data_IF_759827304963
#
_entry.id   IF_759827304963
#
_cell.length_a   1.000
_cell.length_b   1.000
_cell.length_c   1.000
_cell.angle_alpha   90.00
_cell.angle_beta   90.00
_cell.angle_gamma   90.00
#
_symmetry.space_group_name_H-M   'P 1'
#
loop_
_entity.id
_entity.type
_entity.pdbx_description
1 polymer ?
#
# COMPACT_ATOMS: atom_id res chain seq x y z
N UNK A 1 7.83 23.99 -31.85
CA UNK A 1 8.40 22.50 -31.33
C UNK A 1 8.20 22.48 -29.62
N UNK A 2 7.41 21.05 -29.34
CA UNK A 2 6.84 21.47 -28.03
C UNK A 2 7.62 20.71 -26.77
N UNK A 3 7.65 21.82 -25.85
CA UNK A 3 8.11 21.54 -24.44
C UNK A 3 7.01 21.05 -23.85
N UNK A 4 6.94 19.68 -24.05
CA UNK A 4 5.60 18.97 -23.39
C UNK A 4 6.53 18.38 -22.19
N UNK A 5 6.45 19.15 -20.72
CA UNK A 5 7.10 18.73 -19.62
C UNK A 5 5.98 19.52 -18.76
N UNK A 6 5.30 18.65 -18.40
CA UNK A 6 4.07 18.30 -16.87
C UNK A 6 2.91 17.57 -17.27
N UNK A 7 2.78 16.33 -17.15
CA UNK A 7 1.70 15.02 -16.88
C UNK A 7 2.33 14.26 -16.60
N UNK A 8 3.14 14.12 -15.60
CA UNK A 8 3.58 12.54 -14.76
C UNK A 8 2.75 13.17 -13.01
N UNK A 9 1.87 13.54 -13.33
CA UNK A 9 0.98 13.77 -11.99
C UNK A 9 -0.22 12.54 -11.70
N UNK A 10 -0.16 11.77 -12.20
CA UNK A 10 -1.27 10.84 -12.16
C UNK A 10 -0.21 9.27 -12.40
N UNK A 11 -0.59 8.53 -11.38
CA UNK A 11 -0.23 6.62 -11.56
C UNK A 11 1.57 7.26 -10.55
N UNK A 12 1.58 7.65 -9.35
CA UNK A 12 2.75 7.09 -8.41
C UNK A 12 3.05 5.54 -9.12
N UNK A 13 4.12 4.75 -9.45
CA UNK A 13 3.58 3.83 -9.86
C UNK A 13 4.22 3.11 -8.88
N UNK A 14 2.77 2.31 -8.11
CA UNK A 14 2.79 1.64 -6.75
C UNK A 14 3.83 0.27 -6.83
N UNK A 15 3.83 -0.19 -8.44
CA UNK A 15 4.44 -1.10 -8.99
C UNK A 15 6.15 -1.56 -8.43
N UNK A 16 6.49 0.17 -8.11
CA UNK A 16 8.08 0.04 -7.89
C UNK A 16 7.90 0.43 -6.04
N UNK A 17 6.37 0.59 -5.60
CA UNK A 17 6.44 0.35 -3.90
C UNK A 17 6.59 -0.86 -3.31
N UNK A 18 7.97 -0.59 -2.62
CA UNK A 18 8.06 -1.95 -1.19
C UNK A 18 8.04 -1.25 -0.08
N UNK A 19 6.48 -1.49 0.59
CA UNK A 19 6.86 -0.95 1.72
C UNK A 19 7.59 -1.86 3.24
N UNK A 20 7.65 -2.64 2.88
CA UNK A 20 8.29 -3.88 3.74
C UNK A 20 6.78 -4.26 5.19
N UNK A 21 7.53 -4.75 5.96
CA UNK A 21 6.02 -5.25 6.99
C UNK A 21 6.01 -4.60 7.46
N UNK A 22 4.67 -3.27 7.50
CA UNK A 22 3.94 -2.50 8.74
C UNK A 22 3.28 -3.43 9.55
N UNK A 23 3.81 -3.46 10.56
CA UNK A 23 2.95 -3.67 12.13
C UNK A 23 1.72 -2.84 12.44
N UNK A 24 0.54 -3.31 12.70
CA UNK A 24 -0.61 -2.59 12.66
C UNK A 24 -1.64 -3.22 13.54
N UNK A 25 -1.61 -2.84 14.88
CA UNK A 25 -2.52 -3.71 15.84
C UNK A 25 -2.73 -5.54 15.93
N UNK A 26 -1.50 -5.72 15.84
CA UNK A 26 -0.92 -7.32 15.93
C UNK A 26 -1.58 -8.29 14.09
N UNK A 27 -1.24 -6.88 13.64
CA UNK A 27 -1.70 -7.23 11.93
C UNK A 27 -0.28 -6.64 11.19
N UNK A 28 -0.01 -7.66 9.97
CA UNK A 28 1.49 -7.11 9.47
C UNK A 28 0.85 -6.90 7.72
N UNK A 29 0.69 -5.78 7.59
CA UNK A 29 0.26 -5.25 6.27
C UNK A 29 1.50 -5.12 5.49
N UNK A 30 1.91 -5.75 4.08
CA UNK A 30 2.96 -5.32 2.98
C UNK A 30 2.04 -5.38 1.99
N UNK A 31 3.04 -4.13 1.23
CA UNK A 31 2.78 -3.98 0.01
C UNK A 31 3.76 -3.75 -0.72
N UNK A 32 4.05 -4.14 -1.81
CA UNK A 32 4.81 -4.36 -2.50
C UNK A 32 4.18 -4.70 -3.67
N UNK A 33 5.07 -4.08 -4.89
CA UNK A 33 4.66 -4.25 -6.31
C UNK A 33 3.03 -3.95 -6.94
N UNK A 34 2.56 -2.47 -5.98
CA UNK A 34 0.78 -2.40 -6.10
C UNK A 34 -0.06 -3.39 -6.03
N UNK A 35 0.64 -4.46 -4.83
CA UNK A 35 -0.40 -5.40 -4.95
C UNK A 35 0.26 -5.64 -2.86
N UNK A 36 -0.55 -5.74 -1.76
CA UNK A 36 -0.02 -6.11 -0.72
C UNK A 36 -1.00 -7.09 -0.20
N UNK A 37 -0.90 -7.85 1.46
CA UNK A 37 -1.27 -9.16 1.70
C UNK A 37 -1.29 -8.73 3.23
N UNK A 38 -2.22 -8.59 4.07
CA UNK A 38 -2.44 -8.64 5.33
C UNK A 38 -2.25 -10.08 6.00
N UNK A 39 -1.22 -10.03 6.77
CA UNK A 39 -0.94 -11.49 7.70
C UNK A 39 -1.13 -11.56 9.34
N UNK A 40 -1.80 -12.17 9.86
CA UNK A 40 -1.89 -12.66 11.44
C UNK A 40 -0.64 -12.04 11.97
N UNK A 41 -0.64 -12.67 13.52
CA UNK A 41 0.83 -12.51 14.26
C UNK A 41 1.20 -13.93 14.49
N UNK A 42 0.65 -14.85 13.40
CA UNK A 42 1.13 -16.04 13.00
C UNK A 42 1.94 -16.12 11.98
N UNK A 43 1.20 -15.59 11.22
CA UNK A 43 1.42 -15.14 9.58
C UNK A 43 1.08 -15.94 9.04
N UNK A 44 -0.06 -15.57 8.58
CA UNK A 44 -0.61 -16.26 7.87
C UNK A 44 -1.52 -14.97 7.00
N UNK A 45 -1.95 -15.31 5.67
CA UNK A 45 -2.30 -14.60 5.03
C UNK A 45 -3.98 -14.43 5.38
N UNK A 46 -4.59 -13.27 5.91
CA UNK A 46 -5.87 -13.21 5.78
C UNK A 46 -6.75 -12.63 4.99
N UNK A 47 -5.74 -11.64 4.28
CA UNK A 47 -6.09 -10.57 3.32
C UNK A 47 -5.34 -9.94 2.16
N UNK A 48 -4.93 -10.29 1.08
CA UNK A 48 -4.70 -9.97 -0.35
C UNK A 48 -5.30 -8.40 -0.84
N UNK A 49 -4.79 -7.51 -1.36
CA UNK A 49 -5.20 -6.83 -1.94
C UNK A 49 -4.33 -6.18 -2.61
N UNK A 50 -5.28 -5.44 -3.66
CA UNK A 50 -4.46 -4.09 -4.83
C UNK A 50 -4.51 -2.80 -4.70
N UNK A 51 -3.13 -2.27 -4.79
CA UNK A 51 -3.38 -0.56 -4.88
C UNK A 51 -3.87 -0.04 -6.07
N UNK A 52 -4.32 0.32 -6.34
CA UNK A 52 -5.13 1.53 -7.41
C UNK A 52 -4.64 2.95 -7.13
N UNK A 53 -4.74 3.32 -6.58
CA UNK A 53 -4.91 4.69 -5.47
C UNK A 53 -4.76 4.55 -4.60
N UNK A 54 -3.94 6.18 -4.02
CA UNK A 54 -3.82 6.32 -2.44
C UNK A 54 -4.93 6.19 -1.99
N UNK A 55 -6.03 6.41 -2.55
CA UNK A 55 -7.19 6.45 -1.87
C UNK A 55 -8.35 5.13 -2.00
N UNK A 56 -7.83 4.52 -2.55
CA UNK A 56 -8.49 2.79 -3.35
C UNK A 56 -7.77 1.93 -3.36
N UNK A 57 -7.82 0.57 -2.70
CA UNK A 57 -7.47 -0.86 -2.92
C UNK A 57 -8.63 -1.35 -3.38
N UNK A 58 -8.32 -2.45 -3.90
CA UNK A 58 -9.37 -3.54 -4.33
C UNK A 58 -8.82 -4.90 -3.34
N UNK A 59 -9.77 -5.17 -2.54
CA UNK A 59 -9.53 -6.60 -1.96
C UNK A 59 -9.85 -7.77 -3.10
N UNK A 60 -8.87 -8.55 -3.51
CA UNK A 60 -8.18 -9.27 -4.01
C UNK A 60 -9.10 -11.37 -3.10
N UNK A 61 -8.91 -10.92 -2.35
CA UNK A 61 -9.18 -11.93 -1.20
C UNK A 61 -9.16 -11.74 0.52
N UNK A 62 -10.41 -12.56 0.92
CA UNK A 62 -10.13 -11.86 2.67
C UNK A 62 -11.58 -11.08 2.99
N UNK A 63 -11.80 -10.54 4.00
CA UNK A 63 -12.91 -9.71 4.57
C UNK A 63 -12.48 -8.31 4.05
N UNK A 64 -13.62 -7.70 3.72
CA UNK A 64 -14.12 -6.17 3.61
C UNK A 64 -13.47 -5.33 4.82
N UNK A 65 -13.33 -5.93 6.42
CA UNK A 65 -12.63 -4.94 7.61
C UNK A 65 -10.95 -4.63 7.27
N UNK A 66 -10.48 -5.49 6.48
CA UNK A 66 -8.74 -5.53 5.90
C UNK A 66 -9.07 -4.43 4.79
N UNK A 67 -9.84 -4.37 4.11
CA UNK A 67 -9.16 -2.84 3.48
C UNK A 67 -9.64 -1.22 3.97
N UNK A 68 -10.43 -1.44 4.98
CA UNK A 68 -9.87 -0.23 6.15
C UNK A 68 -8.22 0.08 6.35
N UNK A 69 -8.05 -1.41 6.82
CA UNK A 69 -6.95 -1.53 7.81
C UNK A 69 -5.92 -1.04 6.34
N UNK A 70 -5.59 -1.77 5.31
CA UNK A 70 -4.61 -1.86 4.80
C UNK A 70 -4.93 -0.15 3.82
N UNK A 71 -5.84 0.39 3.96
CA UNK A 71 -5.88 1.67 3.42
C UNK A 71 -5.02 2.88 4.55
N UNK A 72 -5.61 2.76 5.55
CA UNK A 72 -5.23 3.19 7.14
C UNK A 72 -3.37 2.77 6.90
N UNK A 73 -2.98 1.64 6.96
CA UNK A 73 -1.65 1.30 6.61
C UNK A 73 -0.89 2.06 5.37
N UNK A 74 -1.55 2.14 4.40
CA UNK A 74 -0.74 2.72 2.90
C UNK A 74 -0.86 4.21 3.08
N UNK A 75 -1.67 4.76 3.71
CA UNK A 75 -1.51 6.38 3.96
C UNK A 75 -0.92 6.88 5.16
N UNK A 76 -0.08 5.60 6.03
CA UNK A 76 0.41 6.39 7.30
C UNK A 76 1.48 6.35 6.68
N UNK A 77 2.07 5.06 6.06
CA UNK A 77 3.21 4.98 5.09
C UNK A 77 3.81 6.27 4.29
N UNK A 78 2.39 7.00 3.10
CA UNK A 78 2.58 7.82 2.07
C UNK A 78 3.01 8.91 2.88
N UNK A 79 2.65 9.76 3.96
CA UNK A 79 2.93 10.39 5.09
C UNK A 79 3.51 10.50 5.84
N UNK A 80 4.33 9.47 6.52
CA UNK A 80 4.95 9.29 7.32
C UNK A 80 6.42 8.25 7.51
N UNK A 81 6.24 7.48 6.31
CA UNK A 81 7.57 6.79 5.29
C UNK A 81 8.94 7.31 4.39
N UNK A 82 8.31 8.20 4.28
CA UNK A 82 9.00 9.91 3.22
C UNK A 82 10.25 10.30 4.12
N UNK A 83 10.21 9.67 5.55
CA UNK A 83 11.00 10.40 6.87
C UNK A 83 12.28 9.67 7.26
N UNK A 84 12.36 8.49 6.66
CA UNK A 84 13.52 7.41 6.88
C UNK A 84 14.38 7.67 6.07
N UNK A 85 15.07 8.53 5.53
CA UNK A 85 16.48 8.68 4.85
C UNK A 85 17.24 9.69 5.48
N UNK A 86 17.74 8.91 6.99
CA UNK A 86 18.76 9.93 6.99
C UNK A 86 19.99 8.53 7.09
#
# INVERSE_FOLDING_TARGET
MGRRFRFLERFMDFLGLDTGDIEFAGWRVRISGGKGDVRDSEGFVVAEFSVNSMEQITLLSGDGKFADLALIALRSYVRYGVTCQS
#
